data_IF_028046518748
#
_entry.id   IF_028046518748
#
_cell.length_a   1.000
_cell.length_b   1.000
_cell.length_c   1.000
_cell.angle_alpha   90.00
_cell.angle_beta   90.00
_cell.angle_gamma   90.00
#
_symmetry.space_group_name_H-M   'P 1'
#
loop_
_entity.id
_entity.type
_entity.pdbx_description
1 polymer ?
#
# COMPACT_ATOMS: atom_id res chain seq x y z
N UNK A 1 2.92 -7.10 -28.78
CA UNK A 1 3.39 -6.42 -27.93
C UNK A 1 2.00 -6.74 -27.20
N UNK A 2 1.77 -6.92 -25.65
CA UNK A 2 1.27 -7.32 -24.99
C UNK A 2 1.37 -5.42 -24.49
N UNK A 3 -0.42 -5.36 -23.99
CA UNK A 3 -0.65 -4.06 -23.64
C UNK A 3 -0.12 -3.19 -22.24
N UNK A 4 0.36 -3.99 -21.46
CA UNK A 4 1.02 -4.16 -20.44
C UNK A 4 2.31 -3.44 -20.89
N UNK A 5 3.19 -3.64 -21.88
CA UNK A 5 4.19 -3.47 -22.36
C UNK A 5 4.70 -1.51 -22.68
N UNK A 6 2.92 -1.18 -23.02
CA UNK A 6 3.14 -0.47 -23.37
C UNK A 6 2.73 0.35 -22.18
N UNK A 7 2.20 0.10 -21.88
CA UNK A 7 2.01 0.74 -20.22
C UNK A 7 3.21 1.17 -19.59
N UNK A 8 3.94 0.12 -19.31
CA UNK A 8 5.22 0.57 -18.47
C UNK A 8 6.29 1.24 -19.04
N UNK A 9 6.01 1.28 -20.42
CA UNK A 9 7.14 2.58 -21.08
C UNK A 9 6.47 3.78 -20.62
N UNK A 10 5.14 3.95 -20.52
CA UNK A 10 4.59 5.17 -20.34
C UNK A 10 4.54 5.94 -18.78
N UNK A 11 4.45 4.92 -17.94
CA UNK A 11 5.22 4.84 -16.67
C UNK A 11 6.39 4.97 -16.46
N UNK A 12 7.72 4.25 -17.16
CA UNK A 12 8.94 4.33 -17.06
C UNK A 12 9.56 5.93 -17.60
N UNK A 13 8.59 6.59 -18.62
CA UNK A 13 8.60 7.98 -19.19
C UNK A 13 8.52 8.62 -17.85
N UNK A 14 7.28 9.13 -17.93
CA UNK A 14 6.64 9.74 -16.23
C UNK A 14 7.68 9.72 -15.17
N UNK A 15 8.02 8.45 -14.98
CA UNK A 15 8.69 8.56 -13.78
C UNK A 15 10.56 9.10 -14.32
N UNK A 16 10.95 9.29 -15.36
CA UNK A 16 12.23 9.68 -15.25
C UNK A 16 11.65 11.45 -15.32
N UNK A 17 10.44 11.74 -15.85
CA UNK A 17 10.14 13.01 -16.50
C UNK A 17 9.93 13.49 -14.49
N UNK A 18 9.79 12.77 -13.36
CA UNK A 18 9.66 13.46 -11.92
C UNK A 18 11.32 13.71 -12.01
N UNK A 19 11.67 12.47 -11.90
CA UNK A 19 13.24 12.49 -11.38
C UNK A 19 13.86 13.76 -11.83
N UNK A 20 13.65 13.90 -12.92
CA UNK A 20 14.63 15.44 -13.71
C UNK A 20 13.74 16.59 -13.57
N UNK A 21 12.93 16.92 -12.90
CA UNK A 21 12.22 17.98 -12.27
C UNK A 21 12.44 17.66 -10.64
N UNK A 22 12.57 16.68 -9.97
CA UNK A 22 13.38 16.41 -8.51
C UNK A 22 14.72 17.13 -8.91
N UNK A 23 15.70 16.33 -9.37
CA UNK A 23 17.42 16.91 -9.54
C UNK A 23 17.06 18.05 -9.61
N UNK A 24 16.38 19.07 -10.49
CA UNK A 24 16.38 20.56 -11.11
C UNK A 24 15.71 21.18 -9.53
N UNK A 25 15.27 20.47 -9.13
CA UNK A 25 14.42 21.42 -7.87
C UNK A 25 15.75 20.94 -6.36
N UNK A 26 16.45 19.98 -6.46
CA UNK A 26 17.53 20.06 -5.09
C UNK A 26 18.59 20.60 -5.91
N UNK A 27 18.94 20.85 -6.97
CA UNK A 27 19.85 21.36 -7.75
C UNK A 27 19.63 23.04 -7.37
N UNK A 28 18.42 23.46 -7.60
CA UNK A 28 18.50 24.25 -7.40
C UNK A 28 18.22 25.20 -5.90
N UNK A 29 17.87 24.40 -5.05
CA UNK A 29 18.03 24.25 -3.76
C UNK A 29 19.57 24.44 -3.43
N UNK A 30 20.38 23.43 -3.71
CA UNK A 30 21.64 24.02 -3.40
C UNK A 30 22.10 24.91 -3.90
N UNK A 31 22.22 25.80 -4.97
CA UNK A 31 22.90 27.01 -5.73
C UNK A 31 22.23 28.11 -5.12
N UNK A 32 20.96 28.26 -4.46
CA UNK A 32 20.80 29.35 -3.53
C UNK A 32 21.31 29.24 -2.54
N UNK A 33 22.19 28.05 -2.21
CA UNK A 33 23.10 28.63 -0.88
C UNK A 33 24.53 29.27 -1.41
N UNK A 34 24.36 29.36 -3.18
CA UNK A 34 25.96 30.18 -3.20
C UNK A 34 25.48 31.14 -4.58
N UNK A 35 26.11 32.31 -3.61
CA UNK A 35 25.61 33.18 -4.74
C UNK A 35 25.62 34.91 -3.84
N UNK A 36 26.19 35.68 -4.09
CA UNK A 36 27.16 36.70 -4.10
C UNK A 36 26.67 38.00 -3.43
N UNK A 37 27.67 38.52 -2.53
CA UNK A 37 27.66 40.13 -2.19
C UNK A 37 26.47 40.65 -1.92
N UNK A 38 26.77 41.40 -0.70
CA UNK A 38 25.62 42.48 -0.56
C UNK A 38 25.12 43.63 -0.79
N UNK A 39 23.88 43.85 -1.13
CA UNK A 39 23.90 45.36 -0.76
C UNK A 39 22.50 45.70 -0.56
N UNK A 40 21.96 46.00 0.91
CA UNK A 40 20.60 46.58 0.96
C UNK A 40 20.29 45.74 2.07
N UNK A 41 20.50 45.97 3.12
CA UNK A 41 19.30 44.96 4.57
C UNK A 41 20.00 43.34 4.95
N UNK A 42 20.61 43.65 5.54
CA UNK A 42 20.96 41.73 5.89
C UNK A 42 20.10 41.08 6.78
N UNK A 43 18.80 41.44 7.41
CA UNK A 43 18.40 40.69 8.00
C UNK A 43 16.95 39.98 7.59
N UNK A 44 16.49 40.65 6.81
CA UNK A 44 15.43 39.87 5.92
C UNK A 44 15.62 39.26 5.17
N UNK A 45 16.43 39.36 4.16
CA UNK A 45 16.55 39.14 2.70
C UNK A 45 17.18 37.42 3.43
N UNK A 46 18.06 37.09 4.66
CA UNK A 46 18.37 35.66 4.72
C UNK A 46 17.04 34.98 5.63
N UNK A 47 16.54 35.35 6.08
CA UNK A 47 14.86 34.36 6.60
C UNK A 47 14.39 34.15 5.24
N UNK A 48 13.91 34.69 4.62
CA UNK A 48 13.37 34.73 3.10
C UNK A 48 14.09 33.79 2.39
N UNK A 49 15.51 33.90 2.08
CA UNK A 49 16.23 32.68 1.69
C UNK A 49 16.04 31.41 1.95
N UNK A 50 16.19 31.29 3.35
CA UNK A 50 15.91 30.10 4.28
C UNK A 50 14.57 29.15 4.37
N UNK A 51 13.88 30.23 3.86
CA UNK A 51 12.43 30.07 3.92
C UNK A 51 12.17 29.39 2.28
N UNK A 52 12.50 29.98 1.13
CA UNK A 52 12.58 29.75 0.19
C UNK A 52 13.42 28.36 -0.08
N UNK A 53 14.69 28.21 0.38
CA UNK A 53 15.01 26.84 0.41
C UNK A 53 14.38 25.69 0.94
N UNK A 54 13.78 26.55 2.21
CA UNK A 54 12.88 24.96 2.55
C UNK A 54 11.44 24.66 1.61
N UNK A 55 10.99 25.49 1.41
CA UNK A 55 9.92 25.78 0.78
C UNK A 55 10.17 24.74 -0.89
N UNK A 56 11.36 24.98 -1.02
CA UNK A 56 11.94 24.48 -2.51
C UNK A 56 12.15 22.67 -1.97
N UNK A 57 12.75 22.31 -1.25
CA UNK A 57 12.82 20.95 -0.18
C UNK A 57 11.47 20.06 0.33
N UNK A 58 10.64 21.21 0.27
CA UNK A 58 9.55 20.65 0.85
C UNK A 58 8.54 19.89 -0.56
N UNK A 59 8.51 21.17 -1.84
CA UNK A 59 7.56 20.68 -2.85
C UNK A 59 8.44 19.42 -3.47
N UNK A 60 10.31 19.03 -3.25
CA UNK A 60 10.90 18.42 -4.10
C UNK A 60 10.51 16.98 -3.25
N UNK A 61 10.22 17.23 -2.24
CA UNK A 61 9.77 15.75 -0.47
C UNK A 61 8.67 15.25 -1.40
N UNK A 62 7.61 16.12 -1.71
CA UNK A 62 6.07 16.07 -2.33
C UNK A 62 6.63 15.06 -3.89
N UNK A 63 7.13 15.35 -4.65
CA UNK A 63 7.27 14.99 -6.20
C UNK A 63 8.31 13.51 -5.97
N UNK A 64 9.16 13.46 -5.08
CA UNK A 64 9.92 12.23 -4.36
C UNK A 64 8.52 11.09 -3.96
N UNK A 65 8.02 11.49 -3.27
CA UNK A 65 6.53 10.63 -2.72
C UNK A 65 6.00 10.21 -3.73
N UNK A 66 5.24 11.18 -4.72
CA UNK A 66 4.70 10.81 -6.01
C UNK A 66 5.68 9.81 -7.31
N UNK A 67 7.28 9.98 -7.14
CA UNK A 67 7.93 8.96 -7.56
C UNK A 67 7.95 7.91 -6.85
N UNK A 68 7.72 7.45 -5.77
CA UNK A 68 7.40 6.23 -4.70
C UNK A 68 6.31 5.71 -5.59
N UNK A 69 5.12 6.23 -5.52
CA UNK A 69 3.95 5.68 -5.38
C UNK A 69 3.66 4.83 -7.30
N UNK A 70 4.81 5.65 -8.19
CA UNK A 70 4.89 5.37 -8.98
C UNK A 70 6.08 3.98 -9.60
N UNK A 71 6.97 4.44 -8.96
CA UNK A 71 7.58 3.11 -8.72
C UNK A 71 7.21 1.68 -7.99
N UNK A 72 6.25 1.83 -6.98
CA UNK A 72 5.30 1.18 -6.70
C UNK A 72 4.48 0.20 -7.88
N UNK A 73 3.89 1.24 -8.85
CA UNK A 73 2.92 0.46 -9.97
C UNK A 73 3.98 -0.06 -10.69
N UNK A 74 5.05 0.57 -11.13
CA UNK A 74 6.00 -0.39 -11.59
C UNK A 74 6.73 -1.55 -11.22
N UNK A 75 6.62 -1.38 -9.94
CA UNK A 75 6.70 -3.01 -9.54
C UNK A 75 5.88 -3.83 -9.52
N UNK A 76 4.43 -3.61 -9.62
CA UNK A 76 3.41 -4.38 -9.64
C UNK A 76 2.90 -4.92 -10.88
N UNK A 77 3.32 -3.68 -11.46
CA UNK A 77 3.34 -4.46 -13.31
C UNK A 77 4.24 -5.26 -13.64
N UNK A 78 5.37 -5.60 -13.27
CA UNK A 78 6.90 -6.35 -13.51
C UNK A 78 6.37 -7.86 -12.57
N UNK A 79 5.59 -7.49 -11.94
CA UNK A 79 4.57 -9.10 -10.90
C UNK A 79 3.67 -9.60 -11.85
N UNK A 80 2.73 -9.00 -12.51
CA UNK A 80 1.87 -9.28 -13.69
C UNK A 80 2.77 -10.35 -14.85
N UNK A 81 3.99 -9.62 -14.84
CA UNK A 81 4.33 -10.18 -16.40
C UNK A 81 4.78 -11.96 -16.53
N UNK A 82 4.77 -12.59 -16.93
CA UNK A 82 4.81 -13.51 -16.80
C UNK A 82 6.22 -13.75 -17.36
N UNK A 83 6.99 -14.95 -16.51
CA UNK A 83 8.58 -15.60 -16.08
C UNK A 83 8.98 -16.19 -17.40
N UNK A 84 8.29 -16.43 -18.68
CA UNK A 84 8.56 -16.72 -19.54
C UNK A 84 8.94 -15.58 -20.96
N UNK A 85 8.86 -14.27 -20.68
CA UNK A 85 9.23 -13.51 -21.06
C UNK A 85 10.64 -12.62 -20.99
N UNK A 86 11.64 -13.12 -21.97
CA UNK A 86 12.63 -13.06 -22.43
C UNK A 86 13.43 -11.09 -21.63
N UNK A 87 12.38 -10.52 -22.15
CA UNK A 87 12.64 -9.02 -22.02
C UNK A 87 12.67 -8.93 -19.90
N UNK A 88 11.36 -9.70 -19.23
CA UNK A 88 11.64 -9.23 -17.81
C UNK A 88 13.10 -8.87 -16.62
N UNK A 89 14.36 -9.50 -17.19
CA UNK A 89 15.20 -9.29 -16.49
C UNK A 89 16.01 -7.70 -16.51
N UNK A 90 15.75 -7.48 -17.95
CA UNK A 90 15.66 -6.10 -18.23
C UNK A 90 15.18 -4.98 -17.73
N UNK A 91 14.02 -5.08 -17.40
CA UNK A 91 12.85 -4.22 -17.00
C UNK A 91 13.05 -4.70 -15.65
N UNK A 92 13.41 -5.75 -14.72
CA UNK A 92 13.92 -5.80 -13.42
C UNK A 92 14.99 -4.36 -12.95
N UNK A 93 16.17 -5.16 -14.01
CA UNK A 93 17.19 -3.96 -13.83
C UNK A 93 17.10 -2.37 -13.94
N UNK A 94 15.97 -2.01 -14.91
CA UNK A 94 15.52 -0.92 -14.90
C UNK A 94 14.92 0.02 -13.68
N UNK A 95 14.23 -0.58 -13.28
CA UNK A 95 13.29 -0.59 -12.11
C UNK A 95 14.47 -0.62 -10.76
N UNK A 96 15.30 -1.33 -10.66
CA UNK A 96 16.31 -1.20 -9.56
C UNK A 96 17.13 -0.08 -10.06
N UNK A 97 17.62 0.43 -10.68
CA UNK A 97 18.22 1.60 -11.43
C UNK A 97 17.44 2.60 -10.50
N UNK A 98 15.89 2.79 -10.68
CA UNK A 98 14.82 4.20 -10.78
C UNK A 98 15.03 3.90 -9.30
N UNK A 99 14.97 2.81 -8.91
CA UNK A 99 15.10 3.05 -6.91
C UNK A 99 16.06 3.48 -6.44
N UNK A 100 17.62 3.41 -7.09
CA UNK A 100 18.87 3.79 -6.29
C UNK A 100 18.60 4.89 -6.53
N UNK A 101 18.19 5.68 -8.17
CA UNK A 101 18.48 7.20 -8.14
C UNK A 101 17.66 7.61 -7.32
N UNK A 102 16.13 7.19 -7.23
CA UNK A 102 15.12 7.98 -6.02
C UNK A 102 16.06 7.84 -4.40
N UNK A 103 16.40 6.86 -4.22
CA UNK A 103 17.25 6.56 -2.70
C UNK A 103 18.35 7.60 -2.69
N UNK A 104 18.97 7.93 -3.78
CA UNK A 104 20.43 9.03 -4.07
C UNK A 104 19.33 10.62 -3.29
N UNK A 105 18.33 10.64 -4.62
CA UNK A 105 17.68 11.71 -4.03
C UNK A 105 16.91 11.99 -2.97
N UNK A 106 16.75 11.49 -2.43
CA UNK A 106 16.02 11.49 -1.20
C UNK A 106 16.87 11.36 0.47
N UNK A 107 18.16 10.97 -0.01
CA UNK A 107 19.08 11.36 0.91
C UNK A 107 20.37 12.55 0.63
N UNK A 108 20.02 13.25 -0.48
CA UNK A 108 20.33 14.29 -0.74
C UNK A 108 19.32 15.40 -0.06
N UNK A 109 17.83 15.04 -0.34
CA UNK A 109 17.08 15.95 0.00
C UNK A 109 17.27 16.24 1.80
N UNK A 110 17.55 15.23 2.42
CA UNK A 110 17.26 14.85 3.50
C UNK A 110 18.69 16.05 4.55
N UNK A 111 19.63 15.61 3.69
CA UNK A 111 21.18 16.27 3.78
C UNK A 111 21.15 17.77 3.96
N UNK A 112 20.40 18.31 3.01
CA UNK A 112 19.76 19.62 2.39
C UNK A 112 18.79 20.48 3.30
N UNK A 113 18.19 19.52 3.96
CA UNK A 113 17.25 19.86 4.96
C UNK A 113 17.85 20.49 5.98
N UNK A 114 18.57 19.45 6.77
CA UNK A 114 19.14 19.29 7.81
C UNK A 114 20.44 20.79 7.89
N UNK A 115 20.83 20.78 7.03
CA UNK A 115 21.66 21.87 6.83
C UNK A 115 21.05 23.19 6.83
N UNK A 116 19.69 23.19 6.46
CA UNK A 116 18.57 24.52 6.26
C UNK A 116 18.24 24.33 7.89
N UNK A 117 17.92 23.45 8.70
CA UNK A 117 17.60 23.80 9.77
C UNK A 117 18.77 24.45 10.89
N UNK A 118 20.21 23.54 10.76
CA UNK A 118 20.94 23.83 11.67
C UNK A 118 21.40 25.08 11.00
N UNK A 119 21.29 26.08 10.21
CA UNK A 119 21.24 27.58 9.51
C UNK A 119 20.90 28.23 10.69
N UNK A 120 19.83 28.00 10.90
CA UNK A 120 18.22 28.82 11.60
C UNK A 120 18.57 29.08 12.83
N UNK A 121 19.16 27.75 13.46
CA UNK A 121 19.40 27.70 15.03
C UNK A 121 20.22 28.09 15.23
N UNK A 122 21.14 28.63 14.07
CA UNK A 122 22.73 29.31 14.89
C UNK A 122 22.13 30.43 14.82
N UNK A 123 21.81 30.93 13.52
CA UNK A 123 21.12 32.33 13.32
C UNK A 123 20.14 32.69 14.79
N UNK A 124 19.34 31.93 15.34
CA UNK A 124 18.54 32.34 16.41
C UNK A 124 19.31 32.14 17.74
N UNK A 125 20.68 31.14 17.44
CA UNK A 125 21.28 31.86 18.79
C UNK A 125 22.15 33.04 19.27
N UNK A 126 22.85 33.58 18.21
CA UNK A 126 23.31 34.87 18.35
C UNK A 126 22.30 36.01 18.37
N UNK A 127 21.04 35.79 18.49
CA UNK A 127 20.20 36.70 18.73
C UNK A 127 20.09 36.70 20.04
N UNK A 128 19.97 35.72 20.95
CA UNK A 128 20.17 35.39 22.19
C UNK A 128 21.20 35.80 23.17
N UNK A 129 21.91 35.85 22.57
CA UNK A 129 23.47 35.76 23.29
C UNK A 129 23.87 37.87 23.35
N UNK A 130 23.04 38.69 22.47
CA UNK A 130 23.27 39.70 22.49
C UNK A 130 21.92 40.58 23.40
N UNK A 131 20.80 39.86 23.93
CA UNK A 131 19.81 40.93 24.46
C UNK A 131 19.87 40.21 26.00
N UNK A 132 20.18 41.34 26.69
CA UNK A 132 20.13 41.19 28.28
C UNK A 132 18.57 41.40 28.32
N UNK A 133 18.12 40.55 28.96
CA UNK A 133 15.94 40.47 28.93
C UNK A 133 15.94 41.43 30.58
N UNK A 134 14.46 42.64 30.17
CA UNK A 134 14.34 42.66 31.09
C UNK A 134 13.04 42.25 32.22
N UNK A 135 13.21 41.64 33.25
CA UNK A 135 12.82 40.66 34.40
C UNK A 135 11.18 40.42 34.24
N UNK A 136 10.94 41.55 34.16
CA UNK A 136 9.51 41.74 33.05
C UNK A 136 9.13 40.77 32.10
N UNK A 137 9.80 40.98 31.44
CA UNK A 137 9.43 40.57 29.90
C UNK A 137 9.75 38.80 30.15
N UNK A 138 10.62 38.22 31.10
CA UNK A 138 10.55 37.31 31.18
C UNK A 138 9.69 36.37 31.96
N UNK A 139 9.32 37.43 32.93
CA UNK A 139 7.85 37.19 34.11
C UNK A 139 6.32 36.37 32.91
N UNK A 140 6.10 37.39 31.72
CA UNK A 140 5.80 37.71 31.02
C UNK A 140 5.28 36.56 30.17
N UNK A 141 6.34 36.46 29.45
CA UNK A 141 6.89 35.17 28.94
C UNK A 141 6.98 33.73 29.54
N UNK A 142 7.01 33.90 30.78
CA UNK A 142 6.59 32.55 31.56
C UNK A 142 5.30 32.59 32.25
N UNK A 143 4.36 33.46 32.00
CA UNK A 143 2.73 33.01 32.58
C UNK A 143 2.22 32.97 31.33
N UNK A 144 2.54 33.27 30.10
CA UNK A 144 1.91 33.03 28.55
C UNK A 144 1.99 31.50 28.40
N UNK A 145 3.35 31.02 28.64
CA UNK A 145 3.65 29.93 28.19
C UNK A 145 2.51 28.82 29.25
N UNK A 146 2.72 29.18 30.21
CA UNK A 146 1.89 28.25 31.63
C UNK A 146 0.40 28.39 31.00
N UNK A 147 -0.16 29.55 30.55
CA UNK A 147 -1.72 29.92 29.74
C UNK A 147 -1.43 28.67 28.78
N UNK A 148 -0.58 28.91 27.75
CA UNK A 148 -0.65 27.95 26.74
C UNK A 148 -0.16 26.07 26.90
N UNK A 149 0.54 26.15 28.00
CA UNK A 149 0.39 24.65 28.74
C UNK A 149 -0.98 24.48 28.79
N UNK A 150 -1.88 25.35 30.03
CA UNK A 150 -3.13 23.98 30.35
C UNK A 150 -3.44 24.22 29.30
N UNK A 151 -3.95 25.23 28.40
CA UNK A 151 -5.02 25.07 27.20
C UNK A 151 -4.41 23.69 26.24
N UNK A 152 -3.28 23.45 25.96
CA UNK A 152 -2.69 22.12 25.44
C UNK A 152 -3.19 20.81 26.42
N UNK A 153 -2.74 20.86 27.61
CA UNK A 153 -3.18 20.35 28.63
C UNK A 153 -4.35 19.74 28.73
N UNK A 154 -5.72 20.89 28.59
CA UNK A 154 -7.19 20.70 28.27
C UNK A 154 -7.40 19.92 27.15
N UNK A 155 -7.08 20.60 26.01
CA UNK A 155 -6.85 19.75 24.70
C UNK A 155 -6.21 18.33 24.38
N UNK A 156 -5.15 18.00 25.14
CA UNK A 156 -4.85 16.44 25.58
C UNK A 156 -5.81 15.72 25.96
N UNK A 157 -6.02 16.05 26.88
CA UNK A 157 -7.68 15.68 28.00
C UNK A 157 -8.60 14.92 27.20
N UNK A 158 -8.88 16.40 26.54
CA UNK A 158 -10.11 15.77 25.64
C UNK A 158 -9.35 15.08 24.86
N UNK A 159 -8.66 15.11 23.71
CA UNK A 159 -8.47 14.63 22.70
C UNK A 159 -8.28 12.74 23.40
N UNK A 160 -7.73 12.65 24.80
CA UNK A 160 -7.67 11.15 25.19
C UNK A 160 -8.91 10.78 25.54
N UNK A 161 -9.96 11.48 25.86
CA UNK A 161 -11.36 10.77 25.88
C UNK A 161 -12.18 10.53 25.17
N UNK A 162 -11.42 11.17 23.50
CA UNK A 162 -12.32 10.73 22.63
C UNK A 162 -11.37 9.29 22.07
N UNK A 163 -10.24 9.24 22.04
CA UNK A 163 -9.56 8.19 21.87
C UNK A 163 -10.17 6.87 22.58
N UNK A 164 -10.44 6.92 23.99
CA UNK A 164 -10.78 6.17 25.03
C UNK A 164 -12.00 5.51 24.16
N UNK A 165 -12.95 6.30 23.63
CA UNK A 165 -14.73 6.48 23.33
C UNK A 165 -14.20 5.19 22.12
N UNK A 166 -13.31 5.78 20.73
CA UNK A 166 -13.33 5.15 19.82
C UNK A 166 -12.64 3.59 20.03
N UNK A 167 -11.46 3.91 21.03
CA UNK A 167 -10.80 2.49 21.37
C UNK A 167 -11.91 1.30 21.93
N UNK A 168 -13.18 2.00 22.70
CA UNK A 168 -14.37 1.44 23.37
C UNK A 168 -15.08 0.91 22.31
N UNK A 169 -15.33 1.58 21.34
CA UNK A 169 -16.25 1.02 20.36
C UNK A 169 -15.35 0.27 19.11
N UNK A 170 -14.21 0.34 19.11
CA UNK A 170 -13.56 -0.62 18.36
C UNK A 170 -13.43 -2.34 19.32
N UNK A 171 -13.29 -2.39 20.35
CA UNK A 171 -13.46 -3.17 20.67
C UNK A 171 -15.06 -4.03 20.95
N UNK A 172 -15.78 -3.05 20.99
CA UNK A 172 -17.00 -3.40 20.91
C UNK A 172 -17.22 -3.78 19.33
N UNK A 173 -16.77 -3.55 18.11
CA UNK A 173 -16.85 -4.14 17.23
C UNK A 173 -16.01 -5.26 16.88
N UNK A 174 -14.86 -5.51 17.14
CA UNK A 174 -13.91 -6.44 17.36
C UNK A 174 -14.99 -7.64 17.40
N UNK A 175 -15.47 -7.49 18.99
CA UNK A 175 -16.46 -8.83 19.63
C UNK A 175 -17.32 -9.41 19.31
N UNK A 176 -18.05 -7.98 18.15
CA UNK A 176 -19.31 -8.54 17.07
C UNK A 176 -18.38 -9.13 15.97
N UNK A 177 -17.27 -8.88 15.38
CA UNK A 177 -16.70 -9.62 14.69
C UNK A 177 -16.67 -11.17 14.65
N UNK A 178 -15.63 -11.35 16.03
CA UNK A 178 -15.19 -12.46 16.50
C UNK A 178 -16.89 -13.43 16.72
N UNK A 179 -17.67 -12.68 16.87
CA UNK A 179 -19.27 -13.58 17.03
C UNK A 179 -19.68 -13.89 15.58
N UNK A 180 -19.54 -12.63 14.35
CA UNK A 180 -19.84 -13.07 13.34
C UNK A 180 -18.99 -14.75 12.88
N UNK A 181 -17.48 -14.42 12.73
CA UNK A 181 -16.13 -15.52 12.21
C UNK A 181 -16.86 -16.75 12.67
N UNK A 182 -16.93 -16.43 14.25
CA UNK A 182 -17.44 -18.17 14.82
C UNK A 182 -18.60 -18.35 14.63
N UNK A 183 -19.67 -17.95 14.06
CA UNK A 183 -21.24 -18.35 13.58
C UNK A 183 -20.76 -18.70 12.24
N UNK A 184 -20.40 -17.84 11.47
CA UNK A 184 -19.85 -18.36 9.91
C UNK A 184 -19.13 -19.38 9.77
N UNK A 185 -18.42 -20.09 10.82
CA UNK A 185 -17.65 -21.30 11.01
C UNK A 185 -18.31 -22.44 11.52
N UNK A 186 -19.17 -22.09 11.94
CA UNK A 186 -20.12 -23.34 12.83
C UNK A 186 -21.05 -23.85 11.74
N UNK A 187 -21.58 -22.12 10.95
CA UNK A 187 -22.39 -22.68 9.30
C UNK A 187 -21.89 -23.85 8.36
N UNK A 188 -20.50 -23.08 8.36
CA UNK A 188 -19.83 -23.89 7.23
C UNK A 188 -19.38 -25.14 7.87
N UNK A 189 -19.10 -25.50 9.04
CA UNK A 189 -18.50 -26.96 9.67
C UNK A 189 -20.49 -27.50 9.11
N UNK A 190 -21.30 -27.09 9.40
CA UNK A 190 -23.21 -27.60 9.59
C UNK A 190 -23.03 -27.87 7.66
N UNK A 191 -22.80 -27.05 7.12
CA UNK A 191 -23.25 -27.41 5.77
C UNK A 191 -21.93 -28.69 5.07
N UNK A 192 -20.82 -28.81 5.74
CA UNK A 192 -19.91 -29.25 5.23
C UNK A 192 -20.21 -31.27 5.69
N UNK A 193 -20.81 -31.12 6.66
CA UNK A 193 -21.33 -32.58 7.51
C UNK A 193 -22.78 -32.60 6.38
N UNK A 194 -23.53 -32.04 5.73
CA UNK A 194 -24.44 -31.74 5.23
C UNK A 194 -24.39 -32.44 3.61
N UNK A 195 -23.22 -31.51 3.09
CA UNK A 195 -22.30 -31.80 1.53
C UNK A 195 -21.66 -33.71 2.10
N UNK A 196 -21.47 -34.05 3.09
CA UNK A 196 -21.05 -35.22 3.04
C UNK A 196 -21.68 -36.14 3.05
N UNK A 197 -23.27 -36.03 3.83
CA UNK A 197 -24.30 -36.88 3.77
C UNK A 197 -24.96 -37.04 2.45
N UNK A 198 -25.26 -36.03 1.71
CA UNK A 198 -25.20 -35.61 0.45
C UNK A 198 -24.66 -36.38 -0.20
N UNK A 199 -23.30 -36.04 -0.69
CA UNK A 199 -22.69 -37.25 -1.31
C UNK A 199 -22.78 -38.85 -0.88
N UNK A 200 -22.80 -39.10 0.40
CA UNK A 200 -23.33 -40.64 0.48
C UNK A 200 -24.26 -40.92 -0.32
N UNK A 201 -25.35 -40.25 0.31
CA UNK A 201 -26.76 -40.43 -0.77
C UNK A 201 -26.60 -40.73 -2.01
N UNK A 202 -25.97 -40.00 -2.94
CA UNK A 202 -25.80 -39.52 -4.38
C UNK A 202 -24.94 -40.44 -4.59
N UNK A 203 -23.85 -40.78 -3.67
CA UNK A 203 -23.44 -42.31 -4.18
C UNK A 203 -23.99 -43.79 -4.13
N UNK A 204 -24.79 -43.61 -3.11
CA UNK A 204 -25.77 -44.86 -3.17
C UNK A 204 -27.10 -45.75 -3.81
N UNK A 205 -27.10 -44.01 -4.76
CA UNK A 205 -28.10 -43.68 -5.39
C UNK A 205 -27.62 -43.93 -6.96
N UNK A 206 -25.99 -44.12 -7.11
CA UNK A 206 -25.24 -44.20 -8.26
C UNK A 206 -25.12 -45.92 -8.52
N UNK A 207 -24.51 -46.11 -7.77
CA UNK A 207 -24.60 -48.01 -7.52
C UNK A 207 -25.87 -48.63 -7.68
N UNK A 208 -26.70 -47.95 -6.69
CA UNK A 208 -28.30 -48.60 -7.00
C UNK A 208 -28.41 -48.65 -8.50
N UNK A 209 -28.39 -47.53 -9.43
CA UNK A 209 -28.67 -47.40 -10.63
C UNK A 209 -27.49 -48.32 -11.81
N UNK A 210 -26.69 -48.53 -11.33
CA UNK A 210 -25.75 -49.10 -11.92
C UNK A 210 -26.48 -50.94 -12.12
N UNK A 211 -26.65 -51.14 -10.62
CA UNK A 211 -27.34 -52.98 -10.39
C UNK A 211 -28.68 -52.90 -11.10
N UNK A 212 -29.38 -51.56 -11.14
CA UNK A 212 -30.90 -51.84 -11.89
C UNK A 212 -30.33 -51.72 -13.72
N UNK A 213 -29.48 -51.66 -13.91
CA UNK A 213 -28.98 -51.30 -15.42
C UNK A 213 -28.01 -53.12 -15.80
N UNK A 214 -27.92 -53.74 -15.06
CA UNK A 214 -27.38 -55.01 -15.14
C UNK A 214 -28.20 -55.81 -14.87
N UNK A 215 -29.19 -55.50 -14.31
CA UNK A 215 -30.23 -56.65 -13.92
C UNK A 215 -31.15 -56.79 -15.44
N UNK A 216 -31.71 -55.50 -16.06
CA UNK A 216 -31.95 -55.08 -17.21
C UNK A 216 -31.55 -55.51 -17.94
N UNK A 217 -30.25 -55.57 -18.07
CA UNK A 217 -29.10 -56.17 -19.54
C UNK A 217 -29.58 -57.27 -19.25
N UNK A 218 -29.40 -57.91 -18.34
CA UNK A 218 -29.35 -59.79 -17.68
C UNK A 218 -31.15 -60.29 -18.51
N UNK A 219 -31.95 -59.80 -18.01
CA UNK A 219 -32.97 -60.02 -18.54
C UNK A 219 -33.52 -59.65 -20.14
N UNK A 220 -32.58 -58.64 -20.45
CA UNK A 220 -33.00 -58.49 -22.13
C UNK A 220 -32.17 -59.74 -22.89
N UNK A 221 -30.81 -60.06 -22.33
CA UNK A 221 -30.20 -61.29 -23.33
C UNK A 221 -30.73 -62.36 -22.92
N UNK A 222 -31.40 -62.53 -21.76
CA UNK A 222 -31.90 -63.95 -21.43
C UNK A 222 -33.21 -64.29 -22.47
N UNK A 223 -33.99 -62.99 -22.70
CA UNK A 223 -35.76 -63.06 -23.77
C UNK A 223 -34.50 -63.24 -25.05
N UNK A 224 -33.64 -62.84 -25.46
CA UNK A 224 -32.72 -62.59 -26.91
C UNK A 224 -32.71 -64.36 -26.91
N UNK A 225 -31.68 -64.80 -26.28
CA UNK A 225 -31.87 -66.13 -26.41
C UNK A 225 -32.85 -67.14 -26.25
N UNK A 226 -33.73 -66.79 -25.60
CA UNK A 226 -35.02 -67.53 -25.63
C UNK A 226 -35.46 -67.22 -27.31
N UNK A 227 -35.63 -66.36 -27.99
CA UNK A 227 -36.26 -66.25 -29.15
C UNK A 227 -35.12 -66.71 -30.20
N UNK A 228 -34.08 -66.50 -29.75
CA UNK A 228 -33.18 -67.44 -31.00
C UNK A 228 -33.24 -68.60 -30.79
N UNK A 229 -33.57 -69.52 -29.63
CA UNK A 229 -33.89 -70.97 -29.61
C UNK A 229 -35.28 -71.33 -30.26
N UNK A 230 -36.44 -70.47 -30.23
CA UNK A 230 -37.41 -70.98 -30.85
C UNK A 230 -37.16 -70.91 -31.70
N UNK A 231 -36.50 -69.84 -32.63
CA UNK A 231 -36.68 -69.62 -34.01
C UNK A 231 -35.44 -70.79 -34.82
N UNK A 232 -34.71 -70.92 -33.93
CA UNK A 232 -33.73 -72.45 -34.38
C UNK A 232 -34.60 -73.34 -34.44
N UNK A 233 -35.29 -73.96 -33.05
CA UNK A 233 -36.16 -74.81 -33.59
C UNK A 233 -37.26 -74.74 -34.43
N UNK A 234 -37.84 -73.86 -34.83
CA UNK A 234 -38.82 -73.32 -35.87
C UNK A 234 -38.35 -73.45 -37.66
N UNK A 235 -36.90 -73.15 -37.70
CA UNK A 235 -36.61 -73.01 -38.81
C UNK A 235 -35.99 -74.61 -39.15
N UNK A 236 -35.28 -75.40 -38.41
CA UNK A 236 -34.91 -76.78 -38.49
C UNK A 236 -36.06 -77.65 -38.59
N UNK A 237 -37.27 -77.82 -38.05
CA UNK A 237 -38.26 -78.03 -38.00
C UNK A 237 -39.30 -77.73 -39.56
#
# INVERSE_FOLDING_TARGET
MSTEVTLFESYEQDFNGLLLSIQGKLSAATSQGIGEFPTRDPHTDADDRIEQRKASIRRAELEMDEADDMLSHLEELLSHIPQTQRSKPAYVSRVRAAKATLTACKKQSRDLYHSATRAELLQRNDQWSTAEPDERTRLLAGHQTLEEGSARLEDSTRVALRTEEVGAEILRNLRGQREQIVHASDTLHTADTNIDRSSGIMKRMIRQMYRQRVIFALIGVFFLALISIILYFKLRR
#
